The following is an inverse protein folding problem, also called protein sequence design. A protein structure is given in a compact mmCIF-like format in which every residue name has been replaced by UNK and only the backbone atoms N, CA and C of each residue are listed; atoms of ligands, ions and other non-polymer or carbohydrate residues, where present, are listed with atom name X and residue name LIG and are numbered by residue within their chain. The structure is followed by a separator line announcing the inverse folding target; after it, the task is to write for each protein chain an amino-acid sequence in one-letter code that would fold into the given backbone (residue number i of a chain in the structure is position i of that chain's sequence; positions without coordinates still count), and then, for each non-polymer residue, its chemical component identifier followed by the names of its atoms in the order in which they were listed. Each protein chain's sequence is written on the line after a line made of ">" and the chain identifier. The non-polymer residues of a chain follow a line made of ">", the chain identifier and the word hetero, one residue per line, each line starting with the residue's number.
data_IF_900036511170
#
_entry.id   IF_900036511170
#
_cell.length_a   1.000
_cell.length_b   1.000
_cell.length_c   1.000
_cell.angle_alpha   90.00
_cell.angle_beta   90.00
_cell.angle_gamma   90.00
#
_symmetry.space_group_name_H-M   'P 1'
#
loop_
_entity.id
_entity.type
_entity.pdbx_description
1 polymer ?
#
# COMPACT_ATOMS: atom_id res chain seq x y z
N UNK A 1 -4.62 3.19 1.09
CA UNK A 1 -4.61 3.04 2.01
C UNK A 1 -3.20 3.38 2.52
N UNK A 2 -3.44 4.73 3.78
CA UNK A 2 -2.54 5.74 3.79
C UNK A 2 -1.18 4.98 5.06
N UNK A 3 -2.05 3.78 5.88
CA UNK A 3 -1.30 3.42 7.00
C UNK A 3 -0.41 1.95 6.05
N UNK A 4 -0.42 1.72 4.61
CA UNK A 4 0.38 0.49 3.85
C UNK A 4 1.41 1.37 3.15
N UNK A 5 0.99 3.19 3.02
CA UNK A 5 1.91 3.56 2.50
C UNK A 5 2.81 3.61 3.09
N UNK A 6 2.42 4.38 4.41
CA UNK A 6 4.01 4.93 5.30
C UNK A 6 4.56 3.45 5.81
N UNK A 7 3.73 2.65 6.39
CA UNK A 7 4.51 1.10 6.95
C UNK A 7 5.62 0.31 5.35
N UNK A 8 4.80 0.32 4.01
CA UNK A 8 5.59 0.45 3.06
C UNK A 8 7.45 1.22 3.07
N UNK A 9 6.96 2.72 2.59
CA UNK A 9 8.09 3.05 3.22
C UNK A 9 9.30 3.63 3.89
N UNK A 10 8.44 2.96 5.03
CA UNK A 10 9.39 2.94 6.17
C UNK A 10 10.29 1.57 5.99
N UNK A 11 9.44 0.27 6.15
CA UNK A 11 10.00 -0.38 5.15
C UNK A 11 11.16 -0.59 4.16
N UNK A 12 11.02 -0.26 3.27
CA UNK A 12 11.90 0.54 2.22
C UNK A 12 13.05 1.05 2.60
N UNK A 13 12.77 2.13 3.29
CA UNK A 13 13.75 2.78 4.20
C UNK A 13 14.95 1.92 4.93
N UNK A 14 14.36 1.36 5.79
CA UNK A 14 15.39 0.40 6.57
C UNK A 14 15.77 -0.66 6.16
N UNK A 15 15.32 -1.36 5.47
CA UNK A 15 15.90 -2.64 4.77
C UNK A 15 16.06 -2.45 3.29
N UNK A 16 16.26 -1.50 3.11
CA UNK A 16 15.99 -1.66 1.16
C UNK A 16 16.56 -0.30 0.91
N UNK A 17 17.72 0.78 1.50
CA UNK A 17 18.18 1.83 1.53
C UNK A 17 19.24 2.17 0.58
N UNK A 18 19.17 1.21 -0.38
CA UNK A 18 20.08 1.27 -1.82
C UNK A 18 18.97 1.46 -2.98
N UNK A 19 17.82 1.51 -2.87
CA UNK A 19 16.89 2.09 -3.70
C UNK A 19 16.66 3.61 -3.57
N UNK A 20 16.99 4.06 -5.02
CA UNK A 20 16.65 5.54 -4.85
C UNK A 20 15.35 5.85 -4.82
N UNK A 21 15.31 7.70 -3.83
CA UNK A 21 13.96 7.45 -3.25
C UNK A 21 12.90 7.84 -4.43
N UNK A 22 12.74 8.22 -5.49
CA UNK A 22 11.51 8.11 -6.88
C UNK A 22 11.21 6.67 -6.58
N UNK A 23 11.98 5.78 -6.81
CA UNK A 23 11.78 4.21 -6.73
C UNK A 23 10.87 3.83 -5.48
N UNK A 24 11.38 4.37 -4.67
CA UNK A 24 9.98 3.89 -3.23
C UNK A 24 9.20 4.86 -3.46
N UNK A 25 8.95 5.57 -3.72
CA UNK A 25 7.77 6.40 -3.67
C UNK A 25 6.92 5.65 -4.35
N UNK A 26 7.31 5.20 -5.86
CA UNK A 26 6.29 4.47 -6.49
C UNK A 26 6.06 2.78 -6.12
N UNK A 27 6.93 2.36 -5.47
CA UNK A 27 6.49 0.99 -4.66
C UNK A 27 5.48 1.29 -3.74
N UNK A 28 6.29 2.26 -2.78
CA UNK A 28 4.84 2.67 -1.89
C UNK A 28 3.51 3.25 -2.08
N UNK A 29 3.50 3.33 -3.06
CA UNK A 29 2.22 3.89 -3.58
C UNK A 29 1.59 3.05 -5.06
N UNK A 30 2.18 1.62 -4.91
CA UNK A 30 1.82 0.57 -5.81
C UNK A 30 1.02 0.17 -4.72
N UNK A 31 1.63 -0.13 -3.41
CA UNK A 31 1.24 -1.14 -2.29
C UNK A 31 -0.03 -0.57 -1.66
N UNK A 32 0.08 1.08 -2.07
CA UNK A 32 -1.26 1.39 -1.19
C UNK A 32 -2.63 1.03 -2.09
N UNK A 33 -2.34 1.83 -3.34
CA UNK A 33 -3.19 1.11 -4.32
C UNK A 33 -3.66 -0.33 -4.10
N UNK A 34 -2.69 -1.20 -3.99
CA UNK A 34 -3.35 -2.84 -4.32
C UNK A 34 -4.29 -3.00 -3.05
N UNK A 35 -3.88 -2.43 -1.52
CA UNK A 35 -4.26 -2.67 -0.47
C UNK A 35 -5.51 -2.08 -0.48
N UNK A 36 -5.74 -0.61 -0.58
CA UNK A 36 -6.85 0.03 -1.14
C UNK A 36 -7.77 -0.83 -2.13
N UNK A 37 -7.79 -1.13 -3.34
CA UNK A 37 -8.51 -2.22 -3.97
C UNK A 37 -8.98 -2.96 -3.52
N UNK A 38 -8.25 -4.24 -2.75
CA UNK A 38 -8.48 -5.27 -1.88
C UNK A 38 -9.44 -4.99 -0.87
N UNK A 39 -9.23 -3.56 -0.55
CA UNK A 39 -10.06 -3.63 0.94
C UNK A 39 -11.58 -3.13 0.14
N UNK A 40 -11.14 -2.31 -0.84
CA UNK A 40 -12.78 -1.80 -1.27
C UNK A 40 -13.76 -3.03 -2.10
N UNK A 41 -13.17 -3.88 -2.67
CA UNK A 41 -13.21 -5.31 -2.74
C UNK A 41 -13.98 -6.18 -1.29
N UNK A 42 -13.33 -6.25 -0.66
CA UNK A 42 -13.70 -6.91 0.17
C UNK A 42 -15.21 -6.68 1.18
N UNK A 43 -15.01 -5.23 1.30
CA UNK A 43 -15.43 -4.34 2.14
C UNK A 43 -17.23 -4.17 1.29
N UNK A 44 -17.86 -3.69 -0.37
CA UNK A 44 -18.10 -4.04 -0.51
C UNK A 44 -19.28 -5.32 -1.37
N UNK A 45 -18.02 -6.57 -0.91
CA UNK A 45 -19.08 -8.06 -1.27
C UNK A 45 -19.69 -7.98 0.01
N UNK A 46 -19.07 -7.65 1.38
CA UNK A 46 -20.46 -7.66 2.81
C UNK A 46 -21.43 -6.69 3.06
N UNK A 47 -21.59 -5.64 1.98
CA UNK A 47 -22.41 -4.78 1.72
C UNK A 47 -23.36 -5.18 1.09
N UNK A 48 -23.27 -6.00 0.37
CA UNK A 48 -24.52 -7.47 -0.82
C UNK A 48 -25.23 -8.20 -0.09
N UNK A 49 -24.63 -8.68 1.28
CA UNK A 49 -25.42 -9.23 2.58
C UNK A 49 -26.05 -8.86 3.06
N UNK A 50 -26.37 -7.37 3.11
CA UNK A 50 -27.26 -7.05 4.02
C UNK A 50 -28.91 -6.32 4.13
#
# INVERSE_FOLDING_TARGET
>A
MILVAVLAMWMLAKDYSEIDLQIRIIISAGAAILSGGISYFLFNVDKEKK
#
